data_IF_397389966170
#
_entry.id   IF_397389966170
#
_cell.length_a   1.000
_cell.length_b   1.000
_cell.length_c   1.000
_cell.angle_alpha   90.00
_cell.angle_beta   90.00
_cell.angle_gamma   90.00
#
_symmetry.space_group_name_H-M   'P 1'
#
loop_
_entity.id
_entity.type
_entity.pdbx_description
1 polymer ?
#
# COMPACT_ATOMS: atom_id res chain seq x y z
N UNK A 1 3.31 11.97 -3.46
CA UNK A 1 4.26 10.62 -2.92
C UNK A 1 5.61 10.76 -2.75
N UNK A 2 6.48 10.33 -1.31
CA UNK A 2 8.01 10.93 -1.12
C UNK A 2 8.65 10.02 -2.09
N UNK A 3 8.95 10.30 -3.05
CA UNK A 3 10.02 8.93 -4.26
C UNK A 3 11.65 10.11 -4.05
N UNK A 4 12.42 9.38 -4.05
CA UNK A 4 13.45 9.84 -3.53
C UNK A 4 14.07 10.68 -5.62
N UNK A 5 14.58 11.67 -5.54
CA UNK A 5 14.55 12.64 -6.35
C UNK A 5 15.12 11.53 -7.18
N UNK A 6 16.28 10.71 -7.29
CA UNK A 6 16.93 9.91 -8.28
C UNK A 6 16.28 9.00 -8.94
N UNK A 7 14.84 8.49 -7.81
CA UNK A 7 14.21 7.23 -8.97
C UNK A 7 13.23 7.75 -9.68
N UNK A 8 12.82 9.31 -9.27
CA UNK A 8 11.50 9.94 -10.31
C UNK A 8 12.49 10.24 -11.52
N UNK A 9 14.07 10.70 -11.01
CA UNK A 9 14.76 11.13 -12.89
C UNK A 9 14.83 9.68 -13.68
N UNK A 10 15.24 8.52 -13.00
CA UNK A 10 15.23 7.25 -13.40
C UNK A 10 13.58 6.60 -14.22
N UNK A 11 12.84 6.98 -13.83
CA UNK A 11 11.79 6.94 -14.50
C UNK A 11 11.48 7.85 -15.72
N UNK A 12 11.83 9.21 -15.48
CA UNK A 12 11.75 10.16 -16.16
C UNK A 12 12.53 9.94 -17.66
N UNK A 13 13.64 9.48 -17.45
CA UNK A 13 14.83 8.58 -18.57
C UNK A 13 14.10 7.69 -18.91
N UNK A 14 13.70 6.82 -18.88
CA UNK A 14 13.12 5.36 -19.19
C UNK A 14 12.12 5.49 -19.99
N UNK A 15 10.78 6.73 -19.32
CA UNK A 15 9.65 6.64 -19.94
C UNK A 15 9.89 7.32 -21.25
N UNK A 16 11.00 8.52 -21.39
CA UNK A 16 10.98 8.98 -22.59
C UNK A 16 11.66 8.19 -23.71
N UNK A 17 12.86 6.86 -23.47
CA UNK A 17 13.75 6.91 -24.56
C UNK A 17 13.33 5.27 -24.52
N UNK A 18 12.84 4.56 -23.24
CA UNK A 18 12.18 3.12 -23.98
C UNK A 18 11.16 3.03 -22.76
N UNK A 19 9.75 3.19 -23.12
CA UNK A 19 8.71 3.05 -22.45
C UNK A 19 8.43 1.56 -22.24
N UNK A 20 8.29 0.67 -20.79
CA UNK A 20 8.11 -0.61 -20.58
C UNK A 20 7.19 -1.25 -19.39
N UNK A 21 6.68 -1.79 -19.45
CA UNK A 21 5.71 -2.04 -18.51
C UNK A 21 6.35 -2.12 -16.94
N UNK A 22 8.07 -2.36 -16.73
CA UNK A 22 8.71 -2.07 -15.62
C UNK A 22 9.04 -0.85 -15.21
N UNK A 23 8.77 0.15 -15.74
CA UNK A 23 9.52 1.38 -15.49
C UNK A 23 9.21 2.44 -14.19
N UNK A 24 8.25 1.88 -14.00
CA UNK A 24 7.65 2.31 -11.93
C UNK A 24 8.10 0.89 -11.04
N UNK A 25 8.71 0.03 -11.02
CA UNK A 25 9.20 -1.41 -10.91
C UNK A 25 9.56 -1.22 -9.35
N UNK A 26 10.95 -0.08 -9.44
CA UNK A 26 11.56 0.42 -8.16
C UNK A 26 11.13 1.54 -7.33
N UNK A 27 10.20 2.25 -7.81
CA UNK A 27 9.23 2.83 -7.06
C UNK A 27 8.41 2.91 -6.26
N UNK A 28 7.07 1.65 -6.78
CA UNK A 28 6.43 0.97 -6.41
C UNK A 28 7.41 0.01 -5.40
N UNK A 29 8.37 -0.59 -5.28
CA UNK A 29 9.27 -1.00 -4.36
C UNK A 29 9.25 -0.46 -3.15
N UNK A 30 9.90 0.63 -3.69
CA UNK A 30 10.65 1.95 -2.50
C UNK A 30 8.86 2.19 -1.74
N UNK A 31 7.95 2.90 -2.19
CA UNK A 31 6.66 3.04 -1.53
C UNK A 31 5.92 2.14 -0.76
N UNK A 32 6.07 0.52 -1.44
CA UNK A 32 5.44 -0.73 -0.82
C UNK A 32 6.40 -1.31 0.36
N UNK A 33 7.59 -0.81 0.24
CA UNK A 33 8.71 -0.87 1.66
C UNK A 33 8.28 0.01 2.96
N UNK A 34 7.73 1.45 2.18
CA UNK A 34 7.90 2.33 3.06
C UNK A 34 6.59 1.97 3.84
N UNK A 35 5.16 1.86 3.03
CA UNK A 35 3.82 1.62 4.03
C UNK A 35 4.29 0.35 4.40
N UNK A 36 5.11 -0.78 4.16
CA UNK A 36 5.29 -2.19 5.11
C UNK A 36 5.98 -2.13 6.64
N UNK A 37 6.51 -0.71 6.35
CA UNK A 37 7.34 -0.65 8.06
C UNK A 37 6.86 0.76 8.52
N UNK A 38 6.17 1.69 7.87
CA UNK A 38 5.71 2.52 8.43
C UNK A 38 3.84 2.94 8.85
N UNK A 39 3.45 2.64 8.11
CA UNK A 39 1.81 2.83 7.50
C UNK A 39 1.46 1.39 8.11
N UNK A 40 1.67 0.15 7.73
CA UNK A 40 1.18 -0.95 7.80
C UNK A 40 0.62 -1.54 9.20
N UNK A 41 2.00 -1.50 10.50
CA UNK A 41 2.14 -1.61 11.47
C UNK A 41 0.82 -0.49 12.37
N UNK A 42 0.82 0.82 11.74
CA UNK A 42 0.14 1.50 12.32
C UNK A 42 -1.69 1.60 11.47
N UNK A 43 -1.71 1.18 10.58
CA UNK A 43 -3.27 0.84 10.17
C UNK A 43 -3.41 -0.56 11.25
N UNK A 44 -2.37 -1.30 11.81
CA UNK A 44 -3.12 -2.34 12.20
C UNK A 44 -3.58 -1.67 13.88
N UNK A 45 -2.42 -0.85 14.25
CA UNK A 45 -3.06 -0.59 15.62
C UNK A 45 -4.31 0.50 15.82
N UNK A 46 -5.24 0.77 14.56
CA UNK A 46 -5.43 1.90 14.66
C UNK A 46 -7.15 1.32 14.67
N UNK A 47 -8.24 2.55 14.99
CA UNK A 47 -9.53 2.25 15.28
C UNK A 47 -9.83 1.87 14.20
N UNK A 48 -9.30 2.69 13.20
CA UNK A 48 -10.56 1.88 11.93
C UNK A 48 -9.75 0.48 11.51
N UNK A 49 -8.99 -0.02 11.49
CA UNK A 49 -8.98 -1.83 11.25
C UNK A 49 -9.48 -2.48 12.61
N UNK A 50 -9.71 -2.15 13.83
CA UNK A 50 -10.24 -2.61 14.54
C UNK A 50 -12.11 -2.25 14.55
N UNK A 51 -12.79 -1.42 14.10
CA UNK A 51 -13.86 -1.22 13.59
C UNK A 51 -14.24 -2.17 12.54
N UNK A 52 -13.34 -2.66 11.67
CA UNK A 52 -14.20 -3.17 10.55
C UNK A 52 -13.77 -4.78 11.28
N UNK A 53 -13.21 -5.18 12.05
CA UNK A 53 -12.80 -6.27 12.41
C UNK A 53 -14.01 -6.65 13.30
N UNK A 54 -14.18 -5.88 14.08
CA UNK A 54 -15.45 -5.87 15.12
C UNK A 54 -16.53 -5.82 14.47
N UNK A 55 -16.87 -4.93 13.18
CA UNK A 55 -17.97 -5.04 11.86
C UNK A 55 -17.84 -6.63 11.31
N UNK A 56 -16.99 -6.93 11.07
CA UNK A 56 -16.79 -8.50 10.31
C UNK A 56 -17.77 -9.32 11.51
N UNK A 57 -16.33 -9.81 12.53
CA UNK A 57 -17.28 -10.33 13.88
C UNK A 57 -18.70 -10.53 13.80
N UNK A 58 -19.51 -9.34 14.14
CA UNK A 58 -20.58 -8.74 14.39
C UNK A 58 -21.78 -9.18 13.03
N UNK A 59 -21.35 -9.45 11.85
CA UNK A 59 -22.26 -9.73 10.62
C UNK A 59 -22.13 -11.31 10.95
N UNK A 60 -20.96 -12.22 10.99
CA UNK A 60 -20.65 -13.56 10.89
C UNK A 60 -21.23 -14.15 12.39
N UNK A 61 -21.42 -13.74 12.99
CA UNK A 61 -21.96 -14.19 14.71
C UNK A 61 -23.76 -13.96 14.32
N UNK A 62 -24.65 -12.72 13.35
CA UNK A 62 -26.05 -12.92 13.06
C UNK A 62 -26.17 -13.93 12.21
N UNK A 63 -25.35 -13.80 11.32
CA UNK A 63 -25.42 -15.19 10.02
C UNK A 63 -25.34 -16.19 10.80
N UNK A 64 -24.78 -16.93 11.95
CA UNK A 64 -24.58 -17.75 12.21
C UNK A 64 -25.88 -18.43 13.40
N UNK A 65 -26.36 -17.08 13.47
CA UNK A 65 -27.66 -17.05 14.68
C UNK A 65 -28.94 -17.93 14.00
N UNK A 66 -29.05 -17.38 12.94
CA UNK A 66 -30.27 -17.35 11.38
C UNK A 66 -30.48 -18.48 10.98
#
# INVERSE_FOLDING_TARGET
>A
INVAGTVRRKIEEELQHNPNEHVFDVAQNQVYLMMHRQSYPRFLSSDLYHAVVQGTYAYQKSRDAS
#
